data_IF_692790188488
#
_entry.id   IF_692790188488
#
_cell.length_a   1.000
_cell.length_b   1.000
_cell.length_c   1.000
_cell.angle_alpha   90.00
_cell.angle_beta   90.00
_cell.angle_gamma   90.00
#
_symmetry.space_group_name_H-M   'P 1'
#
loop_
_entity.id
_entity.type
_entity.pdbx_description
1 polymer ?
#
# COMPACT_ATOMS: atom_id res chain seq x y z
N UNK A 1 0.88 3.10 26.97
CA UNK A 1 0.48 2.39 25.20
C UNK A 1 -0.60 1.95 25.53
N UNK A 2 -1.78 2.82 24.79
CA UNK A 2 -2.73 1.97 25.26
C UNK A 2 -3.36 1.23 23.77
N UNK A 3 -3.40 -0.01 24.31
CA UNK A 3 -3.90 -1.59 23.22
C UNK A 3 -5.21 -1.27 22.82
N UNK A 4 -5.37 -1.30 21.60
CA UNK A 4 -6.61 -0.91 21.17
C UNK A 4 -7.70 -2.18 21.15
N UNK A 5 -9.36 -1.91 21.61
CA UNK A 5 -10.08 -2.46 22.12
C UNK A 5 -10.17 -3.54 20.59
N UNK A 6 -11.45 -4.33 21.30
CA UNK A 6 -11.38 -5.18 19.59
C UNK A 6 -12.14 -4.60 18.78
N UNK A 7 -13.08 -3.76 19.19
CA UNK A 7 -13.99 -2.72 18.46
C UNK A 7 -13.11 -1.50 17.17
N UNK A 8 -12.03 -0.80 17.91
CA UNK A 8 -10.91 -0.27 17.97
C UNK A 8 -10.35 -0.79 16.53
N UNK A 9 -9.81 -1.69 16.62
CA UNK A 9 -8.79 -2.89 16.19
C UNK A 9 -10.00 -2.87 15.13
N UNK A 10 -11.24 -3.51 14.79
CA UNK A 10 -12.39 -3.84 13.64
C UNK A 10 -12.38 -2.19 12.99
N UNK A 11 -12.60 -1.53 13.74
CA UNK A 11 -12.38 -0.12 12.40
C UNK A 11 -11.33 0.51 11.85
N UNK A 12 -10.37 0.21 12.80
CA UNK A 12 -8.92 0.37 12.14
C UNK A 12 -8.66 -0.52 10.94
N UNK A 13 -9.02 -1.53 10.46
CA UNK A 13 -8.78 -2.92 9.78
C UNK A 13 -10.19 -2.15 8.60
N UNK A 14 -10.71 -1.98 8.87
CA UNK A 14 -12.09 -1.27 8.36
C UNK A 14 -11.32 -0.34 7.44
N UNK A 15 -11.14 0.74 8.45
CA UNK A 15 -10.22 2.22 7.38
C UNK A 15 -9.26 1.46 6.62
N UNK A 16 -8.24 0.56 7.04
CA UNK A 16 -7.30 0.18 5.95
C UNK A 16 -7.85 -0.48 5.03
N UNK A 17 -8.72 -0.84 4.80
CA UNK A 17 -9.27 -1.70 3.69
C UNK A 17 -10.27 -1.25 2.60
N UNK A 18 -10.53 0.35 2.76
CA UNK A 18 -10.58 1.39 2.20
C UNK A 18 -9.99 1.66 1.55
N UNK A 19 -8.85 1.98 2.51
CA UNK A 19 -7.62 2.69 1.85
C UNK A 19 -6.83 1.91 0.84
N UNK A 20 -6.93 0.97 1.19
CA UNK A 20 -6.15 0.06 0.22
C UNK A 20 -7.00 -0.27 -1.63
N UNK A 21 -8.59 -0.23 -0.95
CA UNK A 21 -9.60 -0.13 -1.99
C UNK A 21 -8.90 0.84 -3.00
N UNK A 22 -9.14 2.07 -2.57
CA UNK A 22 -9.00 3.32 -3.18
C UNK A 22 -7.52 2.98 -3.89
N UNK A 23 -6.37 2.11 -3.36
CA UNK A 23 -5.19 2.52 -3.91
C UNK A 23 -4.95 0.96 -5.17
N UNK A 24 -5.10 0.56 -4.79
CA UNK A 24 -5.53 -0.84 -6.33
C UNK A 24 -6.29 -0.30 -7.21
N UNK A 25 -7.33 0.84 -7.34
CA UNK A 25 -8.39 1.13 -7.93
C UNK A 25 -7.63 2.10 -8.89
N UNK A 26 -6.52 3.32 -8.01
CA UNK A 26 -6.27 4.66 -8.35
C UNK A 26 -4.89 4.32 -8.53
N UNK A 27 -4.08 3.38 -7.98
CA UNK A 27 -2.36 3.66 -8.38
C UNK A 27 -2.11 2.30 -7.50
N UNK A 28 -2.52 1.27 -8.15
CA UNK A 28 -2.17 -0.25 -7.49
C UNK A 28 -0.54 -0.75 -7.75
N UNK A 29 0.02 0.69 -8.28
CA UNK A 29 1.78 0.07 -8.29
C UNK A 29 2.34 1.12 -7.28
N UNK A 30 1.59 1.69 -6.46
CA UNK A 30 2.37 2.81 -5.31
C UNK A 30 2.59 2.12 -4.25
N UNK A 31 3.45 1.76 -4.12
CA UNK A 31 4.42 1.69 -2.56
C UNK A 31 4.16 2.33 -1.29
N UNK A 32 3.73 2.52 -0.12
CA UNK A 32 3.25 3.27 1.04
C UNK A 32 4.34 3.55 1.45
N UNK A 33 5.72 2.58 1.53
CA UNK A 33 7.09 2.46 2.41
C UNK A 33 8.29 3.54 1.30
N UNK A 34 7.97 3.93 0.00
CA UNK A 34 8.65 4.01 -1.18
C UNK A 34 8.73 5.83 -0.98
N UNK A 35 8.08 7.04 0.31
CA UNK A 35 7.63 8.33 0.33
C UNK A 35 7.40 8.60 -1.12
N UNK A 36 6.65 7.55 -1.56
CA UNK A 36 5.58 8.75 -2.94
C UNK A 36 4.43 8.94 -2.79
N UNK A 37 4.01 10.02 -3.10
CA UNK A 37 2.88 10.94 -2.83
C UNK A 37 1.63 9.99 -3.32
N UNK A 38 0.83 9.89 -1.96
CA UNK A 38 -0.43 9.12 -2.10
C UNK A 38 -1.12 10.22 -2.94
N UNK A 39 -2.53 9.57 -3.70
CA UNK A 39 -3.31 9.92 -4.78
C UNK A 39 -4.14 10.87 -4.48
N UNK A 40 -4.56 11.76 -4.68
CA UNK A 40 -5.46 12.91 -4.09
C UNK A 40 -6.43 11.94 -3.91
N UNK A 41 -7.21 11.20 -4.80
CA UNK A 41 -8.62 10.44 -4.31
C UNK A 41 -8.30 9.78 -3.01
N UNK A 42 -7.41 8.92 -2.93
CA UNK A 42 -6.93 8.48 -1.52
C UNK A 42 -6.43 9.07 -0.28
N UNK A 43 -5.89 10.57 -0.14
CA UNK A 43 -5.00 11.42 0.78
C UNK A 43 -6.42 11.43 1.94
N UNK A 44 -7.68 11.03 1.57
CA UNK A 44 -8.81 11.55 2.53
C UNK A 44 -8.71 9.98 3.24
N UNK A 45 -9.08 8.98 2.71
CA UNK A 45 -8.96 7.88 3.66
C UNK A 45 -7.13 7.47 4.26
N UNK A 46 -6.51 7.87 3.84
CA UNK A 46 -4.90 7.94 4.04
C UNK A 46 -4.87 8.67 5.46
N UNK A 47 -5.60 9.76 5.72
CA UNK A 47 -5.87 10.61 6.78
C UNK A 47 -6.91 9.83 8.10
N UNK A 48 -7.84 9.68 7.50
CA UNK A 48 -8.79 8.50 8.47
C UNK A 48 -7.74 7.42 8.84
N UNK A 49 -7.37 6.53 7.93
CA UNK A 49 -7.10 5.41 8.55
C UNK A 49 -5.29 5.99 9.62
N UNK A 50 -4.50 6.78 9.42
CA UNK A 50 -3.84 7.41 10.50
C UNK A 50 -4.50 7.60 11.79
N UNK A 51 -5.37 8.31 11.44
CA UNK A 51 -6.40 8.83 12.63
C UNK A 51 -6.85 7.69 13.75
N UNK A 52 -7.36 6.51 12.35
CA UNK A 52 -8.30 5.29 13.67
C UNK A 52 -7.38 4.30 13.95
N UNK A 53 -6.38 4.14 13.59
CA UNK A 53 -5.18 3.43 14.00
C UNK A 53 -4.01 3.31 14.82
N UNK A 54 -3.46 2.78 16.00
CA UNK A 54 -1.86 3.40 16.17
C UNK A 54 -1.18 3.37 14.62
N UNK A 55 -0.49 4.04 15.30
CA UNK A 55 0.69 4.58 14.13
C UNK A 55 1.93 2.95 14.01
N UNK A 56 1.86 2.51 14.99
CA UNK A 56 2.86 1.01 14.75
C UNK A 56 2.03 0.21 13.60
N UNK A 57 0.47 0.38 13.82
CA UNK A 57 0.05 -0.71 12.86
C UNK A 57 -0.34 0.12 11.34
N UNK A 58 0.00 1.21 11.28
CA UNK A 58 0.09 2.12 9.83
C UNK A 58 1.00 1.48 9.41
N UNK A 59 2.27 1.78 10.46
CA UNK A 59 3.75 1.52 9.71
C UNK A 59 3.83 -0.36 9.09
N UNK A 60 3.06 -0.67 10.08
CA UNK A 60 2.84 -2.63 9.87
C UNK A 60 2.49 -2.90 8.30
N UNK A 61 1.18 -2.18 8.61
CA UNK A 61 0.24 -2.31 7.21
C UNK A 61 0.43 -1.87 5.78
N UNK A 62 2.02 -0.11 6.38
CA UNK A 62 2.22 -0.08 4.99
C UNK A 62 2.96 -1.11 4.56
N UNK A 63 4.10 -1.77 5.39
CA UNK A 63 4.95 -2.63 4.69
C UNK A 63 4.79 -3.55 4.21
N UNK A 64 3.40 -4.46 4.77
CA UNK A 64 2.76 -5.44 4.20
C UNK A 64 2.11 -5.52 3.19
N UNK A 65 1.63 -4.41 2.66
CA UNK A 65 1.17 -3.99 1.05
C UNK A 65 2.24 -3.99 0.26
N UNK A 66 3.51 -3.50 0.66
CA UNK A 66 4.38 -3.30 -0.55
C UNK A 66 5.19 -4.82 -0.48
N UNK A 67 5.23 -5.60 0.52
CA UNK A 67 5.51 -7.04 0.76
C UNK A 67 5.02 -7.65 -0.11
N UNK A 68 3.36 -7.77 -0.15
CA UNK A 68 2.31 -8.49 -1.04
C UNK A 68 2.44 -7.85 -2.14
N UNK A 69 2.65 -7.17 -3.03
CA UNK A 69 2.87 -6.36 -3.86
C UNK A 69 4.08 -6.94 -4.63
N UNK A 70 4.86 -7.49 -3.72
CA UNK A 70 6.62 -7.53 -4.07
C UNK A 70 6.45 -9.12 -4.72
N UNK A 71 5.85 -9.64 -3.39
CA UNK A 71 5.57 -11.40 -3.37
C UNK A 71 4.66 -11.72 -4.80
N UNK A 72 3.48 -10.70 -4.91
CA UNK A 72 2.53 -11.25 -6.01
C UNK A 72 3.60 -10.75 -7.58
N UNK A 73 4.32 -9.78 -7.48
CA UNK A 73 5.14 -9.60 -8.75
C UNK A 73 6.11 -10.81 -8.87
N UNK A 74 6.77 -11.56 -8.01
CA UNK A 74 7.58 -12.21 -7.88
C UNK A 74 6.75 -13.72 -7.95
N UNK A 75 5.66 -14.02 -7.67
CA UNK A 75 5.11 -14.80 -8.20
C UNK A 75 4.78 -15.27 -9.71
N UNK A 76 4.12 -14.09 -9.80
CA UNK A 76 4.11 -13.97 -11.91
C UNK A 76 5.03 -14.26 -12.31
N UNK A 77 6.12 -14.74 -12.06
CA UNK A 77 7.48 -14.40 -12.97
C UNK A 77 8.10 -13.77 -13.00
N UNK A 78 9.04 -13.05 -11.61
CA UNK A 78 10.01 -12.54 -12.21
C UNK A 78 11.20 -12.25 -12.92
N UNK A 79 11.83 -12.20 -14.17
CA UNK A 79 12.90 -12.50 -14.59
C UNK A 79 13.06 -10.76 -15.21
N UNK A 80 14.44 -10.89 -14.22
CA UNK A 80 15.04 -9.40 -14.26
C UNK A 80 15.89 -9.17 -15.50
N UNK A 81 15.90 -9.84 -16.65
CA UNK A 81 16.34 -9.59 -17.91
C UNK A 81 15.24 -8.94 -18.64
N UNK A 82 13.46 -9.36 -18.29
CA UNK A 82 12.67 -8.43 -18.80
C UNK A 82 12.27 -7.04 -18.61
N UNK A 83 13.08 -6.79 -17.33
CA UNK A 83 12.80 -5.37 -16.81
C UNK A 83 13.66 -4.66 -17.13
N UNK A 84 14.57 -4.90 -17.65
CA UNK A 84 15.87 -4.44 -18.40
C UNK A 84 15.59 -3.76 -19.55
N UNK A 85 15.07 -4.87 -20.55
CA UNK A 85 14.45 -4.70 -21.63
C UNK A 85 13.45 -3.83 -21.94
N UNK A 86 12.43 -3.79 -20.86
CA UNK A 86 11.41 -2.95 -20.79
C UNK A 86 11.99 -1.30 -21.02
N UNK A 87 12.77 -0.99 -19.97
CA UNK A 87 13.60 -0.22 -20.00
C UNK A 87 14.65 0.25 -20.93
N UNK A 88 14.94 -0.47 -21.95
CA UNK A 88 16.24 -0.05 -23.15
C UNK A 88 15.19 0.03 -24.17
N UNK A 89 13.50 -0.02 -24.13
CA UNK A 89 13.21 0.32 -25.66
C UNK A 89 12.16 1.85 -25.16
N UNK A 90 13.31 2.44 -26.09
CA UNK A 90 12.42 3.66 -26.19
C UNK A 90 11.73 3.83 -27.24
N UNK A 91 10.20 3.94 -26.76
CA UNK A 91 9.37 4.23 -27.56
C UNK A 91 9.49 5.78 -28.84
N UNK A 92 10.29 5.70 -29.86
CA UNK A 92 10.24 6.77 -30.94
C UNK A 92 11.07 7.89 -30.58
#
# INVERSE_FOLDING_TARGET
MSFPDKAQRAKCWAMRDEYWKCLDENAPKHSSTSGEKVPSACQKMRKAFEQGCPGQWVKHFDRKRTYEQFKEKMAAGYDPLLEERTKEIPTK
#
